data_IF_355124189589
#
_entry.id   IF_355124189589
#
_cell.length_a   1.000
_cell.length_b   1.000
_cell.length_c   1.000
_cell.angle_alpha   90.00
_cell.angle_beta   90.00
_cell.angle_gamma   90.00
#
_symmetry.space_group_name_H-M   'P 1'
#
loop_
_entity.id
_entity.type
_entity.pdbx_description
1 polymer ?
#
# COMPACT_ATOMS: atom_id res chain seq x y z
N UNK A 1 -16.29 20.58 -13.13
CA UNK A 1 -17.06 19.00 -13.38
C UNK A 1 -17.17 18.88 -12.19
N UNK A 2 -18.18 18.26 -11.73
CA UNK A 2 -18.81 17.60 -10.59
C UNK A 2 -17.98 16.62 -10.28
N UNK A 3 -17.34 16.75 -8.95
CA UNK A 3 -16.71 15.49 -8.50
C UNK A 3 -16.88 14.92 -7.30
N UNK A 4 -17.79 13.88 -6.88
CA UNK A 4 -18.70 13.54 -5.85
C UNK A 4 -17.35 13.95 -4.46
N UNK A 5 -17.84 13.97 -3.47
CA UNK A 5 -16.78 14.16 -2.16
C UNK A 5 -16.78 12.56 -1.57
N UNK A 6 -17.23 11.54 -1.72
CA UNK A 6 -16.73 10.19 -1.23
C UNK A 6 -15.69 10.13 -2.45
N UNK A 7 -15.30 10.32 -3.44
CA UNK A 7 -14.31 10.47 -4.57
C UNK A 7 -13.02 10.79 -3.89
N UNK A 8 -13.43 12.28 -3.85
CA UNK A 8 -12.80 12.94 -3.18
C UNK A 8 -11.85 12.84 -1.96
N UNK A 9 -12.36 11.95 -1.07
CA UNK A 9 -12.06 11.44 -0.02
C UNK A 9 -10.85 10.42 -0.43
N UNK A 10 -11.06 9.82 -1.72
CA UNK A 10 -10.29 8.53 -1.99
C UNK A 10 -8.90 9.00 -3.01
N UNK A 11 -8.57 10.33 -3.16
CA UNK A 11 -7.61 10.90 -3.43
C UNK A 11 -6.53 10.97 -2.16
N UNK A 12 -7.08 11.26 -1.00
CA UNK A 12 -5.64 11.19 -0.30
C UNK A 12 -5.26 9.48 0.25
N UNK A 13 -3.63 9.68 0.80
CA UNK A 13 -3.56 8.22 0.60
C UNK A 13 -3.45 8.07 2.36
N UNK A 14 -4.34 7.18 2.54
CA UNK A 14 -4.53 7.19 4.16
C UNK A 14 -3.30 6.04 4.52
N UNK A 15 -2.98 6.63 6.03
CA UNK A 15 -1.88 5.87 6.69
C UNK A 15 -0.30 6.55 6.24
N UNK A 16 -0.90 7.79 5.11
CA UNK A 16 0.79 8.65 4.91
C UNK A 16 0.84 9.93 5.63
N UNK A 17 -0.11 10.39 6.77
CA UNK A 17 0.75 11.28 7.48
C UNK A 17 1.30 10.75 8.74
N UNK A 18 2.46 11.65 8.42
CA UNK A 18 3.71 11.36 9.53
C UNK A 18 4.25 13.09 9.71
N UNK A 19 5.09 12.63 11.07
CA UNK A 19 6.07 13.99 11.23
C UNK A 19 7.15 13.52 10.65
N UNK A 20 7.85 14.03 9.98
CA UNK A 20 9.28 14.20 9.69
C UNK A 20 10.49 14.71 10.35
N UNK A 21 11.53 15.62 9.42
CA UNK A 21 12.56 16.21 9.90
C UNK A 21 12.18 17.53 9.40
N UNK A 22 11.77 17.51 8.58
CA UNK A 22 11.21 19.05 8.08
C UNK A 22 9.57 18.91 7.76
N UNK A 23 9.44 18.85 8.71
CA UNK A 23 7.67 18.74 9.09
C UNK A 23 7.17 18.11 9.28
N UNK A 24 5.50 17.75 9.08
CA UNK A 24 4.03 17.29 8.99
C UNK A 24 3.68 16.99 7.26
N UNK A 25 4.19 15.45 7.34
CA UNK A 25 4.03 15.24 5.88
C UNK A 25 2.77 14.28 5.37
N UNK A 26 1.89 14.38 4.05
CA UNK A 26 1.01 12.78 4.15
C UNK A 26 0.92 13.47 2.47
N UNK A 27 0.53 12.03 2.00
CA UNK A 27 0.45 12.08 0.23
C UNK A 27 -0.66 12.30 0.04
N UNK A 28 -0.85 12.57 -1.36
CA UNK A 28 -1.93 12.24 -2.04
C UNK A 28 -1.78 11.60 -3.15
N UNK A 29 -3.28 10.97 -3.84
CA UNK A 29 -2.86 9.63 -5.27
C UNK A 29 -3.29 10.38 -5.69
N UNK A 30 -3.59 10.84 -7.24
CA UNK A 30 -4.44 11.23 -8.52
C UNK A 30 -5.03 9.80 -8.69
N UNK A 31 -6.35 9.32 -8.23
CA UNK A 31 -7.28 8.35 -8.75
C UNK A 31 -8.47 8.71 -9.68
N UNK A 32 -8.21 10.06 -10.19
CA UNK A 32 -9.92 10.81 -11.19
C UNK A 32 -9.11 10.66 -12.79
N UNK A 33 -8.24 11.24 -13.03
CA UNK A 33 -7.91 11.56 -14.57
C UNK A 33 -6.61 12.24 -14.37
N UNK A 34 -5.70 12.15 -15.36
CA UNK A 34 -5.03 13.61 -15.45
C UNK A 34 -5.64 14.82 -15.46
N UNK A 35 -4.08 14.97 -14.30
CA UNK A 35 -4.96 16.56 -14.21
C UNK A 35 -3.65 17.15 -14.07
N UNK A 36 -3.60 18.59 -13.32
CA UNK A 36 -2.47 19.53 -13.39
C UNK A 36 -2.91 20.33 -12.46
N UNK A 37 -2.18 20.65 -11.34
CA UNK A 37 -2.16 21.41 -10.12
C UNK A 37 -1.88 22.67 -10.59
N UNK A 38 -2.78 23.69 -10.40
CA UNK A 38 -2.50 25.02 -10.79
C UNK A 38 -2.97 26.00 -9.45
N UNK A 39 -3.20 25.45 -8.39
CA UNK A 39 -3.06 26.23 -7.14
C UNK A 39 -3.40 25.34 -5.42
N UNK A 40 -2.77 25.93 -4.32
CA UNK A 40 -3.02 25.68 -3.56
C UNK A 40 -3.87 26.55 -2.64
N UNK A 41 -5.01 26.25 -2.57
CA UNK A 41 -5.75 27.58 -1.82
C UNK A 41 -5.79 27.69 -0.25
N UNK A 42 -5.93 26.38 0.31
CA UNK A 42 -6.29 26.21 1.67
C UNK A 42 -5.65 24.85 2.15
N UNK A 43 -4.65 24.89 3.09
CA UNK A 43 -4.27 23.51 4.49
C UNK A 43 -4.55 23.95 5.65
N UNK A 44 -5.60 23.29 6.20
CA UNK A 44 -5.49 22.87 7.86
C UNK A 44 -5.31 21.72 8.42
N UNK A 45 -4.68 21.63 9.29
CA UNK A 45 -4.38 20.20 10.08
C UNK A 45 -4.57 21.04 11.45
N UNK A 46 -5.43 19.93 11.99
CA UNK A 46 -6.42 19.98 13.11
C UNK A 46 -7.23 21.53 13.92
N UNK A 47 -7.75 22.38 12.01
CA UNK A 47 -8.73 23.13 12.35
C UNK A 47 -7.99 24.61 12.00
N UNK A 48 -6.33 24.45 11.99
CA UNK A 48 -4.92 25.40 12.13
C UNK A 48 -4.89 25.19 10.80
N UNK A 49 -4.61 27.01 10.19
CA UNK A 49 -4.56 26.89 8.96
C UNK A 49 -3.40 27.40 8.81
N UNK A 50 -2.06 26.67 8.01
CA UNK A 50 -1.01 26.54 7.73
C UNK A 50 -0.79 27.42 6.27
N UNK A 51 -0.15 28.31 6.42
CA UNK A 51 0.70 29.27 5.52
C UNK A 51 1.26 28.85 4.27
N UNK A 52 0.61 28.98 3.16
CA UNK A 52 1.06 28.68 1.94
C UNK A 52 2.51 28.35 1.69
N UNK A 53 3.34 29.83 2.29
CA UNK A 53 5.03 29.41 2.15
C UNK A 53 5.68 28.57 3.00
N UNK A 54 4.86 28.23 3.54
CA UNK A 54 4.87 26.73 4.78
C UNK A 54 4.68 25.53 4.24
N UNK A 55 4.10 25.58 2.83
CA UNK A 55 3.44 24.20 2.33
C UNK A 55 4.54 24.33 1.23
N UNK A 56 5.25 22.67 1.12
CA UNK A 56 6.11 22.86 -0.29
C UNK A 56 5.53 20.91 -1.27
N UNK A 57 4.99 21.50 -1.67
CA UNK A 57 4.76 19.81 -2.61
C UNK A 57 5.62 19.72 -3.73
N UNK A 58 5.68 18.13 -3.78
CA UNK A 58 6.74 17.23 -4.41
C UNK A 58 6.18 15.71 -5.05
N UNK A 59 6.78 15.38 -6.16
CA UNK A 59 6.84 13.90 -6.64
C UNK A 59 7.51 12.88 -6.04
N UNK A 60 8.23 13.06 -5.32
CA UNK A 60 8.99 11.95 -4.73
C UNK A 60 10.29 12.29 -5.07
N UNK A 61 10.55 12.37 -6.20
CA UNK A 61 12.21 12.31 -6.39
C UNK A 61 11.28 13.72 -7.70
N UNK A 62 12.37 15.04 -6.78
CA UNK A 62 12.66 16.09 -8.02
C UNK A 62 12.59 17.90 -6.51
N UNK A 63 12.58 18.82 -6.78
CA UNK A 63 13.33 19.63 -6.35
C UNK A 63 11.13 19.90 -5.47
N UNK A 64 11.06 20.49 -4.06
CA UNK A 64 10.16 20.96 -3.62
C UNK A 64 9.38 22.20 -4.02
N UNK A 65 8.44 22.16 -4.82
CA UNK A 65 7.57 23.27 -5.30
C UNK A 65 7.06 24.39 -3.70
N UNK A 66 7.07 25.55 -3.88
CA UNK A 66 6.74 26.22 -2.40
C UNK A 66 4.72 26.63 -3.32
N UNK A 67 4.32 26.04 -2.18
CA UNK A 67 2.73 26.16 -2.81
C UNK A 67 2.04 27.59 -3.38
N UNK A 68 2.94 28.31 -2.31
CA UNK A 68 2.74 30.03 -3.15
C UNK A 68 3.34 30.13 -4.63
N UNK A 69 3.84 29.54 -5.63
CA UNK A 69 4.40 29.53 -6.37
C UNK A 69 3.79 28.85 -7.61
N UNK A 70 2.90 27.90 -6.85
CA UNK A 70 2.00 27.07 -7.83
C UNK A 70 1.07 28.08 -8.21
N UNK A 71 0.77 27.92 -9.74
CA UNK A 71 0.11 28.95 -10.59
C UNK A 71 -0.41 28.41 -11.73
N UNK A 72 -1.28 29.04 -12.37
CA UNK A 72 -1.44 28.98 -13.99
C UNK A 72 0.04 28.62 -14.98
N UNK A 73 0.66 29.85 -14.39
CA UNK A 73 1.90 30.05 -14.79
C UNK A 73 2.82 29.13 -14.68
N UNK A 74 3.31 28.57 -13.69
CA UNK A 74 4.31 27.74 -13.21
C UNK A 74 3.28 26.39 -12.23
N UNK A 75 2.58 25.66 -13.13
CA UNK A 75 1.35 24.71 -12.80
C UNK A 75 2.21 23.20 -12.16
N UNK A 76 1.93 22.12 -11.50
CA UNK A 76 2.15 20.93 -11.43
C UNK A 76 1.30 20.07 -12.05
N UNK A 77 2.08 18.40 -13.04
CA UNK A 77 1.79 18.11 -13.54
C UNK A 77 0.97 16.95 -12.60
N UNK A 78 -0.13 16.55 -12.35
CA UNK A 78 -0.33 15.14 -11.46
C UNK A 78 -1.34 14.51 -12.33
N UNK A 79 -0.49 13.66 -12.91
CA UNK A 79 -1.33 12.86 -13.93
C UNK A 79 -1.77 11.48 -13.15
N UNK A 80 -2.82 10.62 -13.93
CA UNK A 80 -3.55 9.73 -13.07
C UNK A 80 -2.53 8.51 -12.51
N UNK A 81 -2.67 8.27 -11.33
CA UNK A 81 -2.09 7.04 -10.52
C UNK A 81 -0.87 7.93 -10.18
N UNK A 82 -0.34 9.05 -10.30
CA UNK A 82 0.22 9.38 -9.02
C UNK A 82 0.22 10.03 -7.97
N UNK A 83 1.57 9.74 -7.02
CA UNK A 83 1.78 10.65 -5.78
C UNK A 83 2.37 11.93 -5.66
N UNK A 84 1.55 12.67 -4.82
CA UNK A 84 2.18 13.91 -4.64
C UNK A 84 1.94 13.84 -3.20
N UNK A 85 3.36 14.37 -2.53
CA UNK A 85 3.80 14.73 -1.40
C UNK A 85 3.25 15.87 -0.85
N UNK A 86 2.76 16.51 0.35
CA UNK A 86 2.72 17.39 0.63
C UNK A 86 3.12 17.66 2.20
N UNK A 87 4.16 18.68 2.03
CA UNK A 87 4.79 18.87 3.53
C UNK A 87 4.30 20.28 4.05
N UNK A 88 4.05 20.11 5.43
CA UNK A 88 3.60 21.40 6.09
C UNK A 88 4.99 21.84 6.98
N UNK A 89 6.12 22.96 6.59
CA UNK A 89 6.62 23.01 7.74
C UNK A 89 6.07 23.65 9.04
N UNK A 90 5.75 22.78 10.02
CA UNK A 90 5.19 22.89 11.64
C UNK A 90 5.63 22.04 12.09
N UNK A 91 5.19 22.34 13.79
CA UNK A 91 5.92 21.45 14.52
C UNK A 91 5.41 20.12 14.91
N UNK A 92 5.94 19.03 14.75
CA UNK A 92 5.13 17.72 15.09
C UNK A 92 3.88 17.77 15.26
N UNK A 93 3.06 17.11 15.19
CA UNK A 93 1.81 16.60 15.86
C UNK A 93 1.90 15.61 16.58
N UNK A 94 0.93 15.41 17.63
CA UNK A 94 0.59 14.32 18.94
C UNK A 94 0.69 12.92 17.93
N UNK A 95 0.91 12.27 19.37
CA UNK A 95 0.57 10.53 18.15
C UNK A 95 -0.69 10.17 18.34
N UNK A 96 -1.97 10.80 17.42
CA UNK A 96 -3.53 11.08 17.97
C UNK A 96 -3.65 10.83 16.40
N UNK A 97 -5.38 10.89 16.37
CA UNK A 97 -6.10 11.18 15.03
C UNK A 97 -5.73 13.01 14.72
N UNK A 98 -5.87 13.08 13.88
CA UNK A 98 -5.78 14.05 13.20
C UNK A 98 -6.51 14.67 12.24
N UNK A 99 -7.32 15.50 11.90
CA UNK A 99 -7.97 15.98 10.97
C UNK A 99 -6.90 17.16 9.86
N UNK A 100 -6.96 16.86 8.60
CA UNK A 100 -6.67 17.34 7.51
C UNK A 100 -7.52 18.07 6.62
N UNK A 101 -8.17 19.16 6.21
CA UNK A 101 -8.11 19.78 5.30
C UNK A 101 -7.73 20.71 4.10
N UNK A 102 -7.74 19.74 3.18
CA UNK A 102 -7.02 20.37 1.70
C UNK A 102 -7.93 21.06 0.58
N UNK A 103 -7.54 22.03 0.06
CA UNK A 103 -7.74 23.04 -1.09
C UNK A 103 -7.25 23.25 -2.24
N UNK A 104 -7.66 22.32 -2.89
CA UNK A 104 -6.34 22.77 -4.51
C UNK A 104 -7.36 23.69 -5.81
N UNK A 105 -6.55 24.18 -6.50
CA UNK A 105 -7.26 24.33 -7.49
C UNK A 105 -6.23 23.45 -8.73
N UNK A 106 -7.31 22.10 -9.34
CA UNK A 106 -6.94 21.56 -10.66
C UNK A 106 -7.72 21.16 -12.09
N UNK A 107 -6.55 21.33 -12.48
CA UNK A 107 -7.66 21.48 -14.35
C UNK A 107 -7.74 19.61 -14.71
N UNK A 108 -8.67 19.26 -15.30
CA UNK A 108 -10.32 19.97 -15.71
C UNK A 108 -10.97 20.11 -14.51
N UNK A 109 -10.88 19.65 -13.02
CA UNK A 109 -11.67 19.47 -12.32
C UNK A 109 -12.22 20.44 -11.66
N UNK A 110 -11.59 21.85 -11.55
CA UNK A 110 -11.52 22.80 -10.93
C UNK A 110 -11.42 23.35 -9.39
N UNK A 111 -11.70 23.65 -8.55
CA UNK A 111 -11.84 23.43 -7.15
C UNK A 111 -11.83 22.38 -6.68
N UNK A 112 -11.18 21.63 -5.60
CA UNK A 112 -10.97 20.94 -4.96
C UNK A 112 -11.08 20.75 -3.82
N UNK A 113 -11.92 20.37 -3.03
CA UNK A 113 -11.91 20.32 -1.42
C UNK A 113 -12.36 19.11 -0.92
N UNK A 114 -11.40 18.34 -0.38
CA UNK A 114 -11.90 17.34 0.79
C UNK A 114 -10.91 17.62 2.23
N UNK A 115 -11.85 16.56 2.93
CA UNK A 115 -11.69 16.37 4.61
C UNK A 115 -11.32 15.07 5.14
N UNK A 116 -10.59 14.79 5.49
CA UNK A 116 -10.04 13.29 6.18
C UNK A 116 -9.34 13.33 6.98
N UNK A 117 -10.09 12.17 8.50
CA UNK A 117 -9.05 12.10 9.50
C UNK A 117 -7.74 10.81 9.06
N UNK A 118 -6.31 11.16 9.55
CA UNK A 118 -5.95 10.44 9.68
C UNK A 118 -5.57 10.09 11.02
N UNK A 119 -4.67 9.23 11.17
CA UNK A 119 -3.42 9.24 12.76
C UNK A 119 -1.93 9.12 12.49
N UNK A 120 -1.30 9.88 12.97
CA UNK A 120 -0.10 9.81 13.41
C UNK A 120 -0.14 8.97 14.51
N UNK A 121 -0.11 7.83 14.01
CA UNK A 121 0.85 6.76 14.97
C UNK A 121 2.53 7.18 14.60
N UNK A 122 3.21 7.73 15.93
CA UNK A 122 4.06 8.36 16.15
C UNK A 122 5.34 7.05 15.11
N UNK A 123 6.03 7.81 14.42
CA UNK A 123 6.84 6.78 13.48
C UNK A 123 7.18 5.64 14.17
N UNK A 124 7.18 4.61 13.32
CA UNK A 124 7.80 3.03 13.56
C UNK A 124 9.12 2.98 13.31
N UNK A 125 9.62 3.67 14.54
CA UNK A 125 10.85 3.93 15.08
C UNK A 125 10.66 2.57 16.30
N UNK A 126 9.13 1.93 16.56
CA UNK A 126 8.64 0.99 16.74
C UNK A 126 7.86 -0.40 16.58
N UNK A 127 7.03 0.02 15.42
CA UNK A 127 6.93 -1.34 14.94
C UNK A 127 7.36 -1.76 13.48
N UNK A 128 7.86 -3.23 14.13
CA UNK A 128 8.95 -3.98 13.37
C UNK A 128 7.70 -4.15 12.00
N UNK A 129 8.00 -3.59 10.68
CA UNK A 129 7.70 -3.70 9.27
C UNK A 129 8.04 -4.78 9.09
N UNK A 130 7.11 -6.01 8.22
CA UNK A 130 7.91 -6.72 7.20
C UNK A 130 8.77 -6.17 6.28
N UNK A 131 9.88 -6.86 6.13
CA UNK A 131 10.83 -6.38 5.02
C UNK A 131 9.88 -6.86 3.26
N UNK A 132 10.87 -5.55 2.67
CA UNK A 132 10.11 -5.59 1.90
C UNK A 132 10.65 -4.44 0.14
N UNK A 133 11.14 -5.47 -0.87
CA UNK A 133 11.85 -4.98 -1.48
C UNK A 133 10.76 -4.29 -3.23
N UNK A 134 11.24 -3.06 -2.86
CA UNK A 134 9.72 -2.48 -4.40
C UNK A 134 10.03 -3.24 -6.10
N UNK A 135 11.72 -3.46 -5.93
CA UNK A 135 12.07 -3.96 -7.17
C UNK A 135 11.81 -5.35 -7.17
N UNK A 136 12.35 -6.30 -6.30
CA UNK A 136 12.43 -7.86 -6.60
C UNK A 136 12.05 -8.16 -5.26
N UNK A 137 10.78 -8.04 -4.84
CA UNK A 137 10.14 -8.59 -3.94
C UNK A 137 10.10 -10.26 -3.79
N UNK A 138 10.49 -10.88 -4.60
CA UNK A 138 10.73 -12.51 -4.63
C UNK A 138 12.15 -12.88 -4.58
N UNK A 139 13.12 -11.88 -4.49
CA UNK A 139 14.51 -12.91 -4.65
C UNK A 139 14.42 -13.23 -3.17
N UNK A 140 15.59 -14.66 -3.52
CA UNK A 140 15.87 -15.12 -1.75
C UNK A 140 16.07 -14.23 -0.74
N UNK A 141 17.00 -13.01 -1.42
CA UNK A 141 17.14 -11.91 -0.30
C UNK A 141 16.26 -11.08 0.95
N UNK A 142 15.47 -11.18 0.31
CA UNK A 142 14.45 -10.25 0.64
C UNK A 142 13.43 -11.25 1.44
N UNK A 143 13.28 -12.83 0.94
CA UNK A 143 12.36 -13.63 1.68
C UNK A 143 13.63 -14.37 2.69
N UNK A 144 14.26 -13.87 2.85
CA UNK A 144 15.54 -14.56 3.78
C UNK A 144 15.56 -13.22 5.13
N UNK A 145 15.43 -12.20 4.92
CA UNK A 145 15.09 -10.91 5.92
C UNK A 145 13.83 -11.19 6.68
N UNK A 146 12.76 -11.36 5.56
CA UNK A 146 11.51 -11.56 6.26
C UNK A 146 11.63 -12.67 7.42
N UNK A 147 12.55 -14.08 6.85
CA UNK A 147 11.94 -14.85 7.74
C UNK A 147 12.64 -14.75 9.09
N UNK A 148 14.27 -14.18 8.98
CA UNK A 148 14.73 -13.45 10.16
C UNK A 148 13.57 -12.81 10.96
N UNK A 149 12.80 -11.98 10.31
CA UNK A 149 12.36 -10.79 10.91
C UNK A 149 11.02 -11.18 11.54
N UNK A 150 10.20 -12.75 10.95
CA UNK A 150 9.46 -13.51 11.86
C UNK A 150 9.70 -14.05 12.82
N UNK A 151 10.87 -14.78 12.79
CA UNK A 151 11.85 -15.45 13.86
C UNK A 151 11.98 -14.12 14.66
N UNK A 152 12.63 -13.26 14.70
CA UNK A 152 12.89 -12.06 15.93
C UNK A 152 11.32 -12.01 16.18
N UNK A 153 10.67 -11.24 15.44
CA UNK A 153 9.29 -10.82 16.15
C UNK A 153 8.38 -11.97 16.91
N UNK A 154 8.75 -13.15 16.72
CA UNK A 154 7.81 -14.03 17.49
C UNK A 154 8.67 -14.97 18.29
N UNK A 155 10.20 -14.34 18.40
CA UNK A 155 10.68 -15.62 19.70
C UNK A 155 10.78 -16.68 19.41
N UNK A 156 10.64 -17.19 18.08
CA UNK A 156 10.55 -18.70 17.32
C UNK A 156 11.06 -18.80 16.79
N UNK A 157 12.33 -20.03 15.88
CA UNK A 157 12.23 -20.47 14.79
C UNK A 157 11.41 -21.34 13.95
N UNK A 158 11.85 -20.73 12.46
CA UNK A 158 11.08 -21.16 11.41
C UNK A 158 11.68 -22.58 11.22
N UNK A 159 11.10 -23.32 11.66
CA UNK A 159 11.33 -25.08 11.26
C UNK A 159 10.88 -25.82 9.45
N UNK A 160 9.63 -25.58 9.38
CA UNK A 160 9.08 -26.09 8.31
C UNK A 160 8.27 -25.25 7.24
N UNK A 161 8.23 -24.13 7.74
CA UNK A 161 8.00 -23.17 6.83
C UNK A 161 9.03 -22.57 5.69
N UNK A 162 10.20 -22.26 5.52
CA UNK A 162 11.26 -22.25 4.82
C UNK A 162 11.58 -23.00 3.82
N UNK A 163 11.12 -24.43 4.19
CA UNK A 163 11.20 -25.58 3.38
C UNK A 163 10.00 -25.63 2.00
N UNK A 164 10.37 -25.21 0.67
CA UNK A 164 9.40 -25.33 -0.62
C UNK A 164 10.85 -25.55 -1.52
N UNK A 165 10.20 -26.30 -2.35
CA UNK A 165 10.92 -27.40 -3.43
C UNK A 165 10.60 -26.69 -4.83
N UNK A 166 10.19 -25.07 -4.92
CA UNK A 166 10.07 -24.43 -6.28
C UNK A 166 10.21 -23.27 -6.51
N UNK A 167 10.46 -22.42 -7.48
CA UNK A 167 10.99 -20.77 -7.30
C UNK A 167 9.97 -19.66 -6.78
N UNK A 168 10.18 -18.97 -5.89
CA UNK A 168 9.69 -17.84 -5.14
C UNK A 168 8.23 -17.04 -6.39
N UNK A 169 9.32 -16.36 -7.62
CA UNK A 169 8.39 -15.88 -8.33
C UNK A 169 7.53 -16.41 -8.70
N UNK A 170 7.07 -18.06 -8.88
CA UNK A 170 6.00 -18.62 -9.66
C UNK A 170 4.79 -17.94 -8.64
N UNK A 171 5.34 -17.48 -7.62
CA UNK A 171 4.20 -17.20 -6.18
C UNK A 171 3.59 -15.68 -6.70
N UNK A 172 4.05 -14.73 -7.97
CA UNK A 172 3.96 -13.42 -8.38
C UNK A 172 2.18 -13.65 -8.15
N UNK A 173 1.70 -12.56 -7.77
CA UNK A 173 0.44 -12.25 -7.62
C UNK A 173 -0.73 -13.46 -7.57
N UNK A 174 -0.09 -14.25 -6.52
CA UNK A 174 -0.66 -15.17 -5.62
C UNK A 174 -0.58 -15.12 -4.36
N UNK A 175 0.85 -13.90 -3.91
CA UNK A 175 0.56 -13.99 -2.23
C UNK A 175 1.56 -12.84 -2.49
N UNK A 176 1.54 -11.75 -1.54
CA UNK A 176 2.33 -10.66 -1.52
C UNK A 176 3.13 -11.16 -0.21
N UNK A 177 4.44 -10.90 -0.55
CA UNK A 177 5.41 -10.50 1.21
C UNK A 177 6.06 -12.20 1.66
N UNK A 178 6.49 -12.85 0.06
CA UNK A 178 6.40 -14.75 0.72
C UNK A 178 7.39 -14.79 1.39
N UNK A 179 6.89 -15.60 2.70
CA UNK A 179 7.76 -16.49 3.82
C UNK A 179 8.32 -17.74 3.82
N UNK A 180 7.63 -18.33 3.36
CA UNK A 180 7.74 -20.13 2.94
C UNK A 180 5.79 -20.51 2.37
N UNK A 181 5.76 -21.89 2.91
CA UNK A 181 4.82 -22.47 2.74
C UNK A 181 4.20 -23.37 3.65
N UNK A 182 2.57 -23.17 3.77
CA UNK A 182 2.07 -24.65 4.73
C UNK A 182 2.06 -25.76 3.71
N UNK A 183 2.84 -26.58 4.25
CA UNK A 183 2.22 -28.45 3.74
C UNK A 183 1.22 -29.00 4.10
N UNK A 184 0.40 -29.54 2.93
CA UNK A 184 -0.89 -29.65 2.89
C UNK A 184 -0.78 -31.09 2.89
N UNK A 185 -1.05 -32.07 4.14
CA UNK A 185 -1.08 -34.02 3.65
C UNK A 185 -1.74 -34.22 2.03
N UNK A 186 -0.93 -35.10 1.58
CA UNK A 186 -1.86 -35.20 0.00
C UNK A 186 -1.71 -36.76 0.16
N UNK A 187 -3.05 -36.70 -0.33
CA UNK A 187 -3.40 -38.72 -0.33
C UNK A 187 -3.72 -38.90 -2.00
N UNK A 188 -3.74 -40.17 -2.40
CA UNK A 188 -4.24 -40.46 -3.62
C UNK A 188 -5.95 -41.58 -2.87
N UNK A 189 -6.40 -41.59 -3.88
CA UNK A 189 -7.86 -42.30 -4.13
C UNK A 189 -7.78 -42.82 -5.61
N UNK A 190 -8.49 -44.19 -5.62
CA UNK A 190 -8.92 -45.03 -6.59
C UNK A 190 -7.88 -46.29 -6.95
N UNK A 191 -8.45 -46.65 -8.32
CA UNK A 191 -8.39 -46.35 -9.22
C UNK A 191 -10.17 -46.16 -9.17
N UNK A 192 -10.36 -45.05 -9.94
CA UNK A 192 -11.77 -44.98 -10.12
C UNK A 192 -12.21 -44.64 -11.99
N UNK A 193 -12.57 -46.03 -11.98
CA UNK A 193 -13.51 -45.96 -13.59
C UNK A 193 -14.15 -44.79 -13.72
N UNK A 194 -14.27 -44.12 -15.01
CA UNK A 194 -14.89 -42.79 -15.37
C UNK A 194 -15.50 -43.25 -16.34
N UNK A 195 -16.53 -42.92 -16.58
CA UNK A 195 -17.31 -42.93 -17.79
C UNK A 195 -18.36 -41.73 -18.23
N UNK A 196 -17.21 -40.38 -18.65
CA UNK A 196 -18.04 -39.60 -18.96
C UNK A 196 -17.83 -38.67 -20.29
N UNK A 197 -18.27 -37.84 -20.85
CA UNK A 197 -18.29 -37.46 -21.88
C UNK A 197 -16.75 -36.80 -21.95
N UNK A 198 -15.80 -36.16 -21.17
CA UNK A 198 -14.50 -35.72 -21.71
C UNK A 198 -13.25 -37.26 -20.98
N UNK A 199 -13.65 -37.83 -20.05
CA UNK A 199 -12.95 -38.64 -19.62
C UNK A 199 -13.52 -40.09 -19.92
N UNK A 200 -12.83 -41.62 -20.04
CA UNK A 200 -13.31 -43.05 -20.51
C UNK A 200 -11.90 -44.01 -19.44
N UNK A 201 -11.71 -43.85 -18.63
CA UNK A 201 -10.52 -44.68 -17.95
C UNK A 201 -10.22 -44.80 -16.66
N UNK A 202 -9.65 -45.12 -16.23
CA UNK A 202 -9.04 -45.66 -14.88
C UNK A 202 -8.69 -44.67 -13.82
N UNK A 203 -8.62 -43.57 -13.17
CA UNK A 203 -8.37 -42.54 -12.86
C UNK A 203 -7.80 -42.58 -10.92
N UNK A 204 -6.06 -41.95 -10.87
CA UNK A 204 -5.85 -41.85 -9.71
C UNK A 204 -5.87 -40.35 -9.23
N UNK A 205 -6.94 -40.40 -7.89
CA UNK A 205 -7.22 -38.81 -7.95
C UNK A 205 -6.49 -38.42 -6.13
N UNK A 206 -5.56 -37.34 -6.44
CA UNK A 206 -4.91 -36.96 -5.52
C UNK A 206 -5.70 -35.48 -4.71
N UNK A 207 -5.73 -35.71 -3.57
CA UNK A 207 -6.83 -35.36 -2.66
C UNK A 207 -5.81 -34.56 -1.69
N UNK A 208 -5.93 -33.16 -1.26
CA UNK A 208 -5.12 -32.65 -0.52
C UNK A 208 -6.00 -32.15 0.54
N UNK A 209 -5.99 -32.80 1.78
CA UNK A 209 -6.07 -32.12 3.34
C UNK A 209 -5.44 -32.84 4.48
N UNK A 210 -6.54 -32.29 5.19
CA UNK A 210 -5.83 -32.32 7.17
C UNK A 210 -6.76 -33.14 7.62
N UNK A 211 -8.57 -33.14 6.68
CA UNK A 211 -9.21 -34.18 7.10
C UNK A 211 -9.15 -35.32 7.80
N UNK A 212 -9.49 -36.15 8.65
CA UNK A 212 -8.79 -37.58 8.50
C UNK A 212 -10.33 -38.64 8.03
N UNK A 213 -10.09 -39.55 7.52
CA UNK A 213 -10.79 -40.66 6.70
C UNK A 213 -11.39 -40.44 5.73
N UNK A 214 -10.95 -38.80 5.19
CA UNK A 214 -11.83 -38.46 4.01
C UNK A 214 -11.21 -39.14 2.43
N UNK A 215 -9.72 -39.28 2.72
CA UNK A 215 -9.16 -39.85 1.32
C UNK A 215 -9.82 -41.35 1.52
N UNK A 216 -9.82 -41.82 2.57
CA UNK A 216 -10.73 -43.56 2.37
C UNK A 216 -11.60 -44.05 2.53
N UNK A 217 -12.43 -42.56 2.81
CA UNK A 217 -13.84 -42.92 2.76
C UNK A 217 -14.56 -42.82 1.18
#
# INVERSE_FOLDING_TARGET
MFVPSALLKQIYNFGSLENTDQGVEFAIKNRLKDATLTGLLDLRIDGDAVPPERVHLFMGEGEPHAADEISEEDAIDFPLRRTLHVRADRPALEADKHTLELTVQAEPFGTLTFSVEDSISGQDEGLARIPRDPDDNYSQAIIDERKQFVEDYSDTALDHVPHYSFDPEVTEGNVENFTGVAQIPLGMTGPLTVHGEHAQDDVLIPLATSEGTLVAS
#
